data_IF_831165711788
#
_entry.id   IF_831165711788
#
_cell.length_a   1.000
_cell.length_b   1.000
_cell.length_c   1.000
_cell.angle_alpha   90.00
_cell.angle_beta   90.00
_cell.angle_gamma   90.00
#
_symmetry.space_group_name_H-M   'P 1'
#
loop_
_entity.id
_entity.type
_entity.pdbx_description
1 polymer ?
#
# COMPACT_ATOMS: atom_id res chain seq x y z
N UNK A 1 -20.99 -10.74 -9.83
CA UNK A 1 -21.28 -10.80 -8.16
C UNK A 1 -22.60 -10.64 -8.08
N UNK A 2 -22.80 -11.78 -7.29
CA UNK A 2 -24.38 -11.64 -7.14
C UNK A 2 -24.79 -10.83 -5.98
N UNK A 3 -25.50 -9.95 -5.72
CA UNK A 3 -25.81 -8.93 -4.38
C UNK A 3 -26.70 -9.89 -3.96
N UNK A 4 -27.03 -10.85 -3.21
CA UNK A 4 -28.07 -11.75 -2.19
C UNK A 4 -28.85 -10.99 -0.96
N UNK A 5 -27.82 -10.41 -0.41
CA UNK A 5 -28.15 -10.07 0.99
C UNK A 5 -26.87 -8.43 1.60
N UNK A 6 -28.17 -7.87 1.76
CA UNK A 6 -27.26 -6.70 2.66
C UNK A 6 -27.61 -7.15 3.75
N UNK A 7 -26.21 -6.67 4.33
CA UNK A 7 -26.43 -6.41 6.41
C UNK A 7 -27.26 -5.02 6.23
N UNK A 8 -27.60 -5.25 7.95
CA UNK A 8 -28.18 -3.80 8.20
C UNK A 8 -27.68 -2.41 7.77
N UNK A 9 -26.04 -2.34 8.16
CA UNK A 9 -25.13 -1.57 7.87
C UNK A 9 -25.09 -1.18 6.67
N UNK A 10 -24.98 -1.74 5.52
CA UNK A 10 -25.08 -1.81 4.58
C UNK A 10 -26.46 -1.07 3.47
N UNK A 11 -27.94 -1.31 4.40
CA UNK A 11 -28.85 -1.29 4.16
C UNK A 11 -29.06 0.40 4.73
N UNK A 12 -27.84 0.66 5.21
CA UNK A 12 -28.28 2.14 6.00
C UNK A 12 -27.35 3.17 4.75
N UNK A 13 -26.32 2.22 4.20
CA UNK A 13 -26.02 2.89 2.75
C UNK A 13 -26.76 2.74 1.96
N UNK A 14 -27.45 2.59 1.39
CA UNK A 14 -28.96 2.25 0.50
C UNK A 14 -29.27 3.49 0.70
N UNK A 15 -30.26 3.71 2.05
CA UNK A 15 -31.04 4.95 2.85
C UNK A 15 -30.59 5.93 2.22
N UNK A 16 -29.13 6.13 2.09
CA UNK A 16 -28.42 7.48 1.58
C UNK A 16 -28.78 8.28 0.51
N UNK A 17 -28.78 7.28 -0.17
CA UNK A 17 -29.80 7.85 -1.88
C UNK A 17 -30.98 8.73 -1.70
N UNK A 18 -32.01 8.73 -0.55
CA UNK A 18 -32.72 9.38 -0.72
C UNK A 18 -32.85 10.66 0.67
N UNK A 19 -31.58 10.75 1.54
CA UNK A 19 -31.07 11.59 2.46
C UNK A 19 -31.06 12.65 2.49
N UNK A 20 -31.38 13.48 3.38
CA UNK A 20 -30.93 15.05 3.55
C UNK A 20 -30.18 15.23 3.38
N UNK A 21 -28.61 14.17 4.15
CA UNK A 21 -27.77 14.68 4.33
C UNK A 21 -26.48 14.52 2.72
N UNK A 22 -25.81 15.41 2.97
CA UNK A 22 -24.48 15.89 1.39
C UNK A 22 -23.43 15.13 1.86
N UNK A 23 -23.11 14.18 2.76
CA UNK A 23 -21.93 13.74 2.96
C UNK A 23 -22.43 12.51 3.32
N UNK A 24 -21.90 11.24 3.04
CA UNK A 24 -21.29 9.88 3.73
C UNK A 24 -20.24 9.65 3.53
N UNK A 25 -19.93 9.26 4.86
CA UNK A 25 -18.60 8.80 5.50
C UNK A 25 -18.75 7.57 5.87
N UNK A 26 -17.86 6.35 5.56
CA UNK A 26 -17.98 4.84 5.87
C UNK A 26 -16.53 4.39 6.23
N UNK A 27 -16.31 4.73 7.04
CA UNK A 27 -14.76 4.07 7.95
C UNK A 27 -14.98 2.50 8.42
N UNK A 28 -13.68 1.91 8.83
CA UNK A 28 -13.35 1.08 9.65
C UNK A 28 -13.05 0.28 9.17
N UNK A 29 -13.19 -1.72 9.57
CA UNK A 29 -12.01 -2.18 9.14
C UNK A 29 -11.54 -2.84 8.09
N UNK A 30 -10.66 -3.51 6.99
CA UNK A 30 -10.70 -3.99 5.79
C UNK A 30 -11.92 -5.31 5.64
N UNK A 31 -12.21 -5.12 4.67
CA UNK A 31 -12.52 -6.92 3.97
C UNK A 31 -14.38 -6.56 4.32
N UNK A 32 -14.88 -5.38 5.10
CA UNK A 32 -15.83 -5.14 5.84
C UNK A 32 -16.97 -5.03 4.53
N UNK A 33 -16.73 -4.48 3.51
CA UNK A 33 -17.73 -4.49 2.36
C UNK A 33 -18.39 -3.07 2.17
N UNK A 34 -17.50 -2.17 2.71
CA UNK A 34 -17.91 -0.60 2.41
C UNK A 34 -18.02 -0.17 1.13
N UNK A 35 -16.67 -0.59 0.00
CA UNK A 35 -16.48 0.30 -1.17
C UNK A 35 -17.65 -0.03 -2.00
N UNK A 36 -17.98 -1.62 -2.24
CA UNK A 36 -19.15 -2.42 -2.86
C UNK A 36 -20.44 -1.81 -2.26
N UNK A 37 -20.99 -2.11 -1.16
CA UNK A 37 -22.05 -1.13 -1.22
C UNK A 37 -22.56 0.25 -1.29
N UNK A 38 -21.39 0.94 -1.48
CA UNK A 38 -21.20 2.96 -1.31
C UNK A 38 -20.93 2.80 -2.89
N UNK A 39 -20.36 2.09 -3.61
CA UNK A 39 -20.23 2.50 -4.71
C UNK A 39 -21.72 1.98 -5.80
N UNK A 40 -22.02 0.82 -5.49
CA UNK A 40 -23.36 0.32 -5.92
C UNK A 40 -24.56 2.26 -5.67
N UNK A 41 -24.79 2.35 -4.20
CA UNK A 41 -25.66 3.06 -3.86
C UNK A 41 -25.48 4.94 -4.60
N UNK A 42 -24.27 5.05 -4.65
CA UNK A 42 -23.84 6.14 -5.49
C UNK A 42 -23.68 6.24 -6.84
N UNK A 43 -23.89 4.96 -7.78
CA UNK A 43 -24.88 4.75 -8.93
C UNK A 43 -26.04 4.63 -9.09
N UNK A 44 -26.06 3.72 -8.23
CA UNK A 44 -28.32 4.10 -8.00
C UNK A 44 -28.72 5.30 -8.18
N UNK A 45 -27.97 6.53 -6.73
CA UNK A 45 -28.22 7.53 -6.46
C UNK A 45 -28.42 8.59 -7.94
N UNK A 46 -27.06 8.10 -8.43
CA UNK A 46 -26.84 9.24 -9.66
C UNK A 46 -27.67 9.12 -10.82
N UNK A 47 -28.19 7.59 -11.26
CA UNK A 47 -29.18 7.18 -12.28
C UNK A 47 -30.39 7.89 -11.77
N UNK A 48 -30.70 7.44 -10.84
CA UNK A 48 -32.59 8.15 -10.01
C UNK A 48 -32.34 9.60 -10.37
N UNK A 49 -31.56 10.36 -10.00
CA UNK A 49 -31.57 11.89 -9.72
C UNK A 49 -31.50 12.88 -10.90
N UNK A 50 -30.23 12.35 -11.85
CA UNK A 50 -29.96 13.30 -13.07
C UNK A 50 -29.71 12.07 -14.12
N UNK A 51 -29.53 13.17 -15.54
CA UNK A 51 -29.16 12.80 -16.57
C UNK A 51 -28.17 13.43 -17.62
N UNK A 52 -27.48 12.72 -18.39
CA UNK A 52 -26.33 13.64 -19.17
C UNK A 52 -25.65 14.10 -17.77
N UNK A 53 -25.03 13.58 -16.50
CA UNK A 53 -24.36 14.31 -15.66
C UNK A 53 -23.17 13.65 -15.67
N UNK A 54 -21.98 14.60 -15.08
CA UNK A 54 -20.80 14.22 -14.76
C UNK A 54 -20.62 13.86 -13.22
N UNK A 55 -19.95 13.10 -13.02
CA UNK A 55 -19.55 12.37 -11.71
C UNK A 55 -18.17 12.13 -11.74
N UNK A 56 -17.25 12.21 -10.12
CA UNK A 56 -16.31 11.44 -10.12
C UNK A 56 -16.08 10.88 -9.64
N UNK A 57 -15.13 9.39 -9.58
CA UNK A 57 -15.02 7.77 -9.06
C UNK A 57 -13.45 8.30 -8.50
N UNK A 58 -12.79 8.56 -7.58
CA UNK A 58 -11.41 8.91 -7.12
C UNK A 58 -11.07 7.68 -6.46
N UNK A 59 -9.75 7.50 -6.25
CA UNK A 59 -8.73 6.45 -5.74
C UNK A 59 -7.01 6.81 -5.48
N UNK A 60 -6.56 5.72 -4.97
CA UNK A 60 -4.85 6.41 -5.02
C UNK A 60 -4.63 6.51 -6.66
N UNK A 61 -5.11 5.54 -7.00
CA UNK A 61 -4.14 5.66 -8.41
C UNK A 61 -5.85 5.36 -9.19
N UNK A 62 -5.23 5.48 -10.91
CA UNK A 62 -6.56 5.15 -11.67
C UNK A 62 -6.23 3.46 -11.50
N UNK A 63 -5.12 3.19 -12.07
CA UNK A 63 -5.16 1.74 -11.92
C UNK A 63 -5.88 0.90 -10.88
N UNK A 64 -5.51 1.36 -9.44
CA UNK A 64 -6.12 0.66 -8.55
C UNK A 64 -7.93 0.46 -8.70
N UNK A 65 -8.45 2.02 -8.76
CA UNK A 65 -9.75 2.55 -9.02
C UNK A 65 -10.37 1.47 -9.83
N UNK A 66 -9.86 1.26 -11.16
CA UNK A 66 -10.11 0.27 -12.08
C UNK A 66 -9.95 -0.93 -11.64
N UNK A 67 -9.44 -1.50 -11.23
CA UNK A 67 -9.51 -2.83 -10.49
C UNK A 67 -10.12 -3.01 -9.53
N UNK A 68 -10.37 -2.11 -8.45
CA UNK A 68 -10.76 -2.34 -7.53
C UNK A 68 -12.86 -1.38 -7.07
N UNK A 69 -12.63 -1.00 -8.43
CA UNK A 69 -14.14 -1.08 -8.44
C UNK A 69 -14.70 -0.52 -9.53
N UNK A 70 -14.16 -0.16 -10.59
CA UNK A 70 -14.57 -0.20 -12.36
C UNK A 70 -15.31 -1.85 -12.50
N UNK A 71 -14.53 -2.46 -12.34
CA UNK A 71 -14.43 -4.24 -12.96
C UNK A 71 -15.44 -4.70 -11.93
N UNK A 72 -15.18 -4.31 -10.56
CA UNK A 72 -16.32 -5.28 -9.95
C UNK A 72 -17.65 -4.98 -9.92
N UNK A 73 -17.47 -3.55 -10.21
CA UNK A 73 -18.99 -2.67 -10.71
C UNK A 73 -19.48 -2.90 -11.80
N UNK A 74 -18.70 -3.32 -12.74
CA UNK A 74 -19.61 -4.54 -14.30
C UNK A 74 -19.89 -5.53 -14.19
N UNK A 75 -19.15 -6.41 -13.24
CA UNK A 75 -19.49 -7.63 -12.61
C UNK A 75 -20.75 -7.74 -11.98
N UNK A 76 -21.08 -6.91 -11.18
CA UNK A 76 -22.86 -6.81 -10.76
C UNK A 76 -23.74 -7.40 -11.24
N UNK A 77 -24.66 -8.31 -10.83
CA UNK A 77 -25.76 -8.78 -11.54
C UNK A 77 -26.73 -8.12 -10.66
N UNK A 78 -27.77 -8.18 -11.35
CA UNK A 78 -29.18 -7.19 -11.01
C UNK A 78 -29.44 -5.70 -11.15
N UNK A 79 -28.12 -5.25 -11.63
CA UNK A 79 -28.20 -3.85 -11.57
C UNK A 79 -29.19 -3.49 -12.96
N UNK A 80 -30.16 -2.39 -13.28
CA UNK A 80 -31.01 -2.67 -14.27
C UNK A 80 -30.48 -1.26 -15.25
N UNK A 81 -28.96 -1.05 -14.72
CA UNK A 81 -27.95 -0.36 -15.89
C UNK A 81 -27.00 -0.93 -16.59
N UNK A 82 -26.75 -0.76 -18.29
CA UNK A 82 -25.80 -0.90 -18.97
C UNK A 82 -24.44 -0.13 -18.63
N UNK A 83 -23.26 -0.57 -17.86
CA UNK A 83 -22.32 0.02 -17.50
C UNK A 83 -21.34 -0.12 -18.69
N UNK A 84 -20.60 0.38 -19.88
CA UNK A 84 -20.12 0.40 -20.34
C UNK A 84 -18.52 1.71 -19.94
N UNK A 85 -17.03 1.30 -19.79
CA UNK A 85 -16.22 1.39 -19.71
C UNK A 85 -15.41 2.17 -20.99
N UNK A 86 -15.20 3.39 -21.01
CA UNK A 86 -14.05 3.99 -22.40
C UNK A 86 -12.96 4.23 -21.52
N UNK A 87 -11.49 3.15 -21.65
CA UNK A 87 -10.58 3.15 -21.04
C UNK A 87 -10.04 4.16 -20.90
N UNK A 88 -9.60 4.70 -22.50
CA UNK A 88 -9.21 5.78 -23.45
C UNK A 88 -9.36 6.60 -22.59
N UNK A 89 -10.57 7.01 -22.28
CA UNK A 89 -11.34 8.49 -22.00
C UNK A 89 -11.27 8.46 -19.79
N UNK A 90 -11.19 7.41 -19.53
CA UNK A 90 -11.19 7.12 -18.10
C UNK A 90 -12.81 7.29 -17.71
N UNK A 91 -13.27 6.85 -18.23
CA UNK A 91 -14.76 7.53 -18.37
C UNK A 91 -15.87 6.09 -18.13
N UNK A 92 -16.30 5.81 -17.13
CA UNK A 92 -17.52 4.50 -17.37
C UNK A 92 -19.01 5.64 -17.63
N UNK A 93 -19.19 5.30 -18.38
CA UNK A 93 -20.78 5.60 -18.83
C UNK A 93 -22.03 4.75 -18.44
N UNK A 94 -22.92 5.29 -17.53
CA UNK A 94 -24.11 4.51 -17.13
C UNK A 94 -25.47 4.75 -18.02
N UNK A 95 -25.80 3.41 -18.57
CA UNK A 95 -27.25 4.06 -19.69
C UNK A 95 -28.33 3.00 -18.69
N UNK A 96 -29.66 3.79 -18.51
CA UNK A 96 -30.79 3.12 -18.49
C UNK A 96 -31.92 3.33 -18.72
N UNK A 97 -33.22 3.34 -19.51
CA UNK A 97 -34.56 3.51 -19.77
C UNK A 97 -34.32 4.99 -20.52
N UNK A 98 -33.16 5.44 -21.12
CA UNK A 98 -33.05 6.83 -22.03
C UNK A 98 -32.22 7.55 -21.65
N UNK A 99 -32.06 7.69 -20.16
CA UNK A 99 -31.02 8.27 -19.87
C UNK A 99 -29.82 7.86 -19.58
N UNK A 100 -28.44 8.72 -19.78
CA UNK A 100 -26.93 8.73 -19.53
C UNK A 100 -26.83 9.46 -18.73
N UNK A 101 -25.72 8.51 -17.73
CA UNK A 101 -24.68 9.39 -17.09
C UNK A 101 -23.21 8.94 -17.02
N UNK A 102 -22.61 9.90 -16.47
CA UNK A 102 -20.64 9.86 -17.14
C UNK A 102 -19.87 10.03 -15.94
N UNK A 103 -19.26 8.75 -15.57
CA UNK A 103 -18.33 8.86 -13.98
C UNK A 103 -17.21 8.83 -14.64
N UNK A 104 -16.07 9.74 -14.39
CA UNK A 104 -14.66 10.05 -14.51
C UNK A 104 -13.71 9.71 -13.42
N UNK A 105 -12.86 8.69 -14.07
CA UNK A 105 -12.00 7.95 -13.11
C UNK A 105 -10.43 8.47 -12.56
N UNK A 106 -10.21 9.02 -11.57
CA UNK A 106 -9.43 9.90 -11.55
C UNK A 106 -8.70 9.40 -10.36
N UNK A 107 -7.36 9.59 -9.85
CA UNK A 107 -6.15 8.75 -8.94
C UNK A 107 -5.34 10.11 -8.48
N UNK A 108 -6.08 10.39 -7.06
CA UNK A 108 -5.57 11.36 -6.05
C UNK A 108 -3.88 10.52 -5.58
N UNK A 109 -2.84 10.46 -6.14
CA UNK A 109 -1.59 10.14 -5.60
C UNK A 109 -0.51 10.91 -5.11
N UNK A 110 -0.90 12.25 -5.46
CA UNK A 110 0.21 13.38 -5.05
C UNK A 110 -0.55 14.30 -5.18
N UNK A 111 0.30 15.83 -4.35
CA UNK A 111 -0.17 16.82 -4.03
C UNK A 111 -0.78 17.42 -5.65
N UNK A 112 0.15 17.27 -6.67
CA UNK A 112 -0.19 17.57 -8.00
C UNK A 112 -0.94 17.28 -8.77
N UNK A 113 -1.91 16.21 -8.58
CA UNK A 113 -2.78 15.75 -8.95
C UNK A 113 -4.21 16.43 -8.90
N UNK A 114 -4.46 17.15 -8.27
CA UNK A 114 -5.48 18.21 -8.04
C UNK A 114 -5.64 18.93 -9.67
N UNK A 115 -4.91 19.23 -10.37
CA UNK A 115 -4.70 19.36 -11.57
C UNK A 115 -5.70 18.87 -12.62
N UNK A 116 -6.17 17.26 -12.57
CA UNK A 116 -6.54 16.69 -13.40
C UNK A 116 -7.81 16.59 -13.53
N UNK A 117 -8.34 17.40 -12.12
CA UNK A 117 -9.93 17.68 -12.10
C UNK A 117 -10.22 19.03 -12.39
N UNK A 118 -9.14 19.82 -12.80
CA UNK A 118 -9.43 20.85 -13.39
C UNK A 118 -10.52 20.91 -14.43
N UNK A 119 -11.15 22.04 -14.74
CA UNK A 119 -12.55 22.38 -15.44
C UNK A 119 -13.30 21.26 -15.81
N UNK A 120 -13.76 20.13 -14.84
CA UNK A 120 -14.75 19.52 -14.41
C UNK A 120 -16.04 20.18 -14.13
N UNK A 121 -17.35 20.07 -14.54
CA UNK A 121 -18.18 20.27 -12.84
C UNK A 121 -19.04 18.64 -13.18
N UNK A 122 -19.15 18.53 -11.54
CA UNK A 122 -19.61 16.97 -11.64
C UNK A 122 -21.04 17.06 -10.18
N UNK A 123 -22.03 16.17 -10.48
CA UNK A 123 -22.86 16.49 -9.30
C UNK A 123 -22.62 15.45 -8.06
N UNK A 124 -21.80 14.90 -8.10
CA UNK A 124 -21.17 14.09 -7.17
C UNK A 124 -19.67 13.76 -7.04
N UNK A 125 -19.07 13.48 -6.25
CA UNK A 125 -17.59 12.48 -5.72
C UNK A 125 -17.56 11.47 -5.12
N UNK A 126 -17.26 10.58 -5.45
CA UNK A 126 -17.10 9.59 -4.71
C UNK A 126 -15.32 8.84 -4.78
N UNK A 127 -14.85 8.78 -2.88
CA UNK A 127 -13.43 8.58 -3.09
C UNK A 127 -13.22 7.49 -2.22
N UNK A 128 -12.68 6.13 -2.68
CA UNK A 128 -12.08 5.25 -2.10
C UNK A 128 -10.75 5.33 -1.82
N UNK A 129 -10.66 5.07 -0.49
CA UNK A 129 -9.53 5.03 0.24
C UNK A 129 -9.22 6.17 0.39
N UNK A 130 -10.14 7.49 1.02
CA UNK A 130 -9.50 8.52 0.78
C UNK A 130 -8.81 9.09 1.88
N UNK A 131 -8.64 8.36 2.76
CA UNK A 131 -7.12 8.69 4.06
C UNK A 131 -5.96 8.27 2.81
N UNK A 132 -5.93 7.94 1.78
CA UNK A 132 -4.86 7.61 0.88
C UNK A 132 -4.40 9.18 -0.05
N UNK A 133 -5.25 9.70 -0.35
CA UNK A 133 -5.21 10.74 -1.06
C UNK A 133 -5.17 12.25 -0.47
N UNK A 134 -4.07 12.59 -1.11
CA UNK A 134 -3.69 14.47 -0.77
C UNK A 134 -5.16 14.89 -0.26
N UNK A 135 -5.26 16.26 0.81
CA UNK A 135 -6.53 16.93 0.90
C UNK A 135 -6.39 17.73 -0.17
N UNK A 136 -5.52 18.30 -0.62
CA UNK A 136 -5.49 19.13 -1.86
C UNK A 136 -6.55 18.66 -2.96
N UNK A 137 -6.34 17.44 -3.27
CA UNK A 137 -7.11 16.52 -4.50
C UNK A 137 -8.70 16.40 -3.91
N UNK A 138 -9.00 16.12 -2.96
CA UNK A 138 -9.99 16.21 -2.36
C UNK A 138 -10.97 17.18 -2.13
N UNK A 139 -10.14 18.58 -1.62
CA UNK A 139 -10.81 19.67 -1.59
C UNK A 139 -11.30 20.22 -3.19
N UNK A 140 -10.58 19.82 -4.45
CA UNK A 140 -10.58 20.24 -5.33
C UNK A 140 -11.37 19.39 -6.22
N UNK A 141 -11.89 18.10 -5.79
CA UNK A 141 -13.13 17.64 -6.46
C UNK A 141 -14.06 17.75 -5.80
N UNK A 142 -14.28 17.95 -4.65
CA UNK A 142 -15.65 18.88 -4.14
C UNK A 142 -15.65 19.78 -4.24
N UNK A 143 -14.91 21.10 -4.61
CA UNK A 143 -15.26 22.14 -5.66
C UNK A 143 -16.33 21.84 -6.40
N UNK A 144 -15.87 20.73 -7.25
CA UNK A 144 -16.86 20.74 -8.48
C UNK A 144 -18.04 20.41 -8.47
N UNK A 145 -18.52 20.28 -7.19
CA UNK A 145 -19.77 19.47 -7.27
C UNK A 145 -20.81 20.85 -6.49
N UNK A 146 -20.34 21.89 -6.10
CA UNK A 146 -20.81 23.29 -5.59
C UNK A 146 -22.14 23.93 -6.85
N UNK A 147 -22.00 23.59 -7.84
CA UNK A 147 -22.63 24.05 -9.08
C UNK A 147 -23.98 23.02 -8.93
N UNK A 148 -24.23 21.97 -8.31
CA UNK A 148 -25.46 21.36 -8.07
C UNK A 148 -25.77 21.46 -6.38
N UNK A 149 -27.50 21.55 -6.54
CA UNK A 149 -27.87 21.81 -4.89
C UNK A 149 -28.09 20.44 -4.34
N UNK A 150 -28.33 19.61 -5.22
CA UNK A 150 -28.62 17.75 -5.01
C UNK A 150 -27.03 17.32 -4.69
N UNK A 151 -25.77 17.87 -4.53
CA UNK A 151 -24.32 17.45 -4.64
C UNK A 151 -24.43 16.28 -4.09
N UNK A 152 -23.81 15.18 -3.60
CA UNK A 152 -23.49 14.03 -2.85
C UNK A 152 -22.01 13.56 -2.75
N UNK A 153 -21.81 13.79 -1.71
CA UNK A 153 -19.91 13.19 -1.31
C UNK A 153 -20.23 12.04 -0.78
N UNK A 154 -19.12 10.82 -1.39
CA UNK A 154 -19.22 9.44 -0.32
C UNK A 154 -17.75 9.43 -0.59
N UNK A 155 -17.17 8.87 0.77
CA UNK A 155 -16.00 8.71 1.86
C UNK A 155 -15.78 7.33 1.84
N UNK A 156 -15.24 6.46 1.69
CA UNK A 156 -14.94 5.35 2.71
C UNK A 156 -13.17 5.55 2.63
N UNK A 157 -12.88 4.68 4.03
CA UNK A 157 -11.31 4.67 4.41
C UNK A 157 -11.35 3.50 5.25
N UNK A 158 -10.64 3.10 5.36
CA UNK A 158 -9.91 2.25 6.88
C UNK A 158 -8.90 3.40 7.62
N UNK A 159 -9.03 3.46 8.45
CA UNK A 159 -8.62 4.55 9.49
C UNK A 159 -7.03 4.64 9.77
N UNK A 160 -6.51 5.97 9.99
CA UNK A 160 -5.31 5.77 10.45
C UNK A 160 -4.78 6.68 11.81
N UNK A 161 -3.79 7.83 11.71
CA UNK A 161 -3.74 8.92 12.92
C UNK A 161 -5.27 9.59 12.98
N UNK A 162 -5.43 9.60 14.63
CA UNK A 162 -6.27 10.80 14.93
C UNK A 162 -6.05 11.96 14.37
N UNK A 163 -4.41 11.93 14.09
CA UNK A 163 -4.21 13.60 13.60
C UNK A 163 -4.47 13.62 12.11
N UNK A 164 -4.62 12.92 11.54
CA UNK A 164 -5.16 13.00 9.63
C UNK A 164 -6.14 14.05 9.42
N UNK A 165 -5.37 14.53 8.59
CA UNK A 165 -6.52 15.56 8.09
C UNK A 165 -8.05 15.30 7.92
N UNK A 166 -8.62 13.98 7.41
CA UNK A 166 -9.79 13.48 7.10
C UNK A 166 -10.28 13.41 8.19
N UNK A 167 -9.64 12.77 9.24
CA UNK A 167 -10.36 12.19 10.49
C UNK A 167 -10.52 13.97 11.65
N UNK A 168 -10.04 15.06 11.22
CA UNK A 168 -10.04 15.98 11.90
C UNK A 168 -11.07 16.96 10.99
N UNK A 169 -11.16 16.70 9.88
CA UNK A 169 -12.68 17.45 8.94
C UNK A 169 -13.83 16.95 9.33
N UNK A 170 -13.81 15.51 8.87
CA UNK A 170 -15.22 15.35 9.08
C UNK A 170 -16.00 14.11 9.77
N UNK A 171 -14.55 13.72 11.15
CA UNK A 171 -14.91 12.38 11.85
C UNK A 171 -14.88 12.78 13.27
N UNK A 172 -13.86 13.82 14.00
CA UNK A 172 -13.58 14.84 15.18
C UNK A 172 -15.14 15.32 15.07
N UNK A 173 -15.72 15.71 14.93
CA UNK A 173 -16.80 16.46 15.46
C UNK A 173 -17.77 16.34 14.83
N UNK A 174 -19.47 15.77 15.05
CA UNK A 174 -20.58 15.32 14.32
C UNK A 174 -20.91 16.59 13.69
N UNK A 175 -21.50 16.27 12.23
CA UNK A 175 -21.82 17.90 11.06
C UNK A 175 -23.14 17.01 10.94
N UNK A 176 -24.39 18.09 11.19
CA UNK A 176 -25.62 17.59 10.25
C UNK A 176 -25.23 17.37 9.06
N UNK A 177 -24.69 17.75 8.27
CA UNK A 177 -24.56 17.43 6.79
C UNK A 177 -23.87 16.14 6.39
N UNK A 178 -23.29 15.21 7.59
CA UNK A 178 -21.93 14.23 7.45
C UNK A 178 -23.23 13.41 8.13
N UNK A 179 -23.59 11.87 7.43
CA UNK A 179 -24.09 10.79 7.96
C UNK A 179 -22.61 10.15 7.94
N UNK A 180 -22.32 9.55 9.13
CA UNK A 180 -21.12 8.86 9.44
C UNK A 180 -21.63 7.35 9.84
N UNK A 181 -21.12 6.44 9.05
CA UNK A 181 -21.14 4.88 9.30
C UNK A 181 -19.51 3.81 9.79
N UNK A 182 -19.65 3.39 10.69
CA UNK A 182 -18.43 2.72 10.93
C UNK A 182 -18.64 1.11 10.76
N UNK A 183 -17.78 0.76 10.10
CA UNK A 183 -17.98 -0.63 9.53
C UNK A 183 -16.54 -1.79 10.03
N UNK A 184 -17.07 -2.70 10.46
CA UNK A 184 -16.12 -3.92 10.85
C UNK A 184 -16.16 -4.90 10.18
N UNK A 185 -15.21 -6.05 10.04
CA UNK A 185 -15.29 -7.19 9.10
C UNK A 185 -17.06 -7.90 9.10
N UNK A 186 -17.89 -8.10 10.66
CA UNK A 186 -18.59 -8.79 10.97
C UNK A 186 -19.77 -8.33 10.15
N UNK A 187 -19.82 -7.17 9.86
CA UNK A 187 -20.64 -6.07 8.68
C UNK A 187 -21.26 -6.41 7.38
N UNK A 188 -19.82 -7.57 7.06
CA UNK A 188 -20.10 -8.21 5.45
C UNK A 188 -20.42 -9.26 5.76
N UNK A 189 -21.65 -9.73 5.27
CA UNK A 189 -22.34 -10.92 5.06
C UNK A 189 -21.74 -12.20 4.53
N UNK A 190 -20.94 -11.64 3.36
CA UNK A 190 -20.34 -12.63 2.80
C UNK A 190 -18.69 -12.99 3.24
N UNK A 191 -18.42 -12.30 4.41
CA UNK A 191 -17.24 -12.88 5.44
C UNK A 191 -17.74 -13.85 6.57
N UNK A 192 -16.96 -14.98 6.39
CA UNK A 192 -17.19 -16.57 7.33
C UNK A 192 -16.63 -15.71 8.66
N UNK A 193 -16.34 -16.92 9.40
CA UNK A 193 -15.71 -16.88 10.58
C UNK A 193 -14.30 -17.36 10.28
N UNK A 194 -14.04 -18.05 9.38
CA UNK A 194 -12.49 -18.57 8.90
C UNK A 194 -12.02 -17.68 8.45
N UNK A 195 -12.56 -16.96 7.39
CA UNK A 195 -11.96 -15.46 6.71
C UNK A 195 -11.98 -14.74 7.10
N UNK A 196 -12.60 -14.07 8.61
CA UNK A 196 -12.30 -13.09 9.64
C UNK A 196 -11.45 -13.75 10.56
N UNK A 197 -10.99 -14.57 10.53
CA UNK A 197 -10.02 -14.64 11.91
C UNK A 197 -8.90 -14.68 10.72
N UNK A 198 -9.04 -15.58 9.63
CA UNK A 198 -7.89 -15.54 8.33
C UNK A 198 -7.18 -14.22 8.27
N UNK A 199 -7.67 -12.75 8.16
CA UNK A 199 -7.58 -11.81 7.78
C UNK A 199 -7.39 -11.52 9.28
N UNK A 200 -7.62 -11.34 10.67
CA UNK A 200 -6.99 -11.31 11.98
C UNK A 200 -6.02 -11.31 11.70
N UNK A 201 -5.14 -12.61 11.60
CA UNK A 201 -3.69 -13.36 11.59
C UNK A 201 -2.94 -12.14 10.94
N UNK A 202 -3.32 -11.82 9.55
CA UNK A 202 -2.51 -11.06 8.54
C UNK A 202 -1.87 -9.66 9.68
N UNK A 203 -2.36 -9.09 10.52
CA UNK A 203 -1.72 -7.65 10.79
C UNK A 203 -1.61 -8.08 12.73
N UNK A 204 -1.23 -6.76 12.76
CA UNK A 204 -0.62 -6.89 14.26
C UNK A 204 -0.01 -5.18 14.54
N UNK A 205 0.14 -4.81 16.14
CA UNK A 205 0.05 -3.72 16.47
C UNK A 205 -0.44 -2.64 16.06
N UNK A 206 0.06 -1.27 15.70
CA UNK A 206 -1.15 -0.36 14.82
C UNK A 206 -1.86 -0.81 13.74
N UNK A 207 -1.31 -1.70 13.13
CA UNK A 207 -2.51 -1.97 11.73
C UNK A 207 -3.46 -3.02 12.29
N UNK A 208 -3.19 -4.05 13.23
CA UNK A 208 -4.55 -4.90 13.81
C UNK A 208 -5.21 -3.60 13.91
N UNK A 209 -5.00 -2.63 15.17
CA UNK A 209 -6.08 -1.67 15.82
C UNK A 209 -6.59 -0.94 14.45
N UNK A 210 -6.39 -0.62 13.68
CA UNK A 210 -6.81 -0.03 12.47
C UNK A 210 -7.43 -0.75 11.60
N UNK A 211 -7.12 -2.03 11.20
CA UNK A 211 -7.29 -2.67 10.09
C UNK A 211 -8.47 -3.55 10.35
N UNK A 212 -8.33 -4.25 11.70
CA UNK A 212 -9.06 -5.21 12.17
C UNK A 212 -9.77 -4.59 13.12
N UNK A 213 -9.99 -4.06 13.82
CA UNK A 213 -10.70 -3.14 15.00
C UNK A 213 -11.40 -2.09 14.31
N UNK A 214 -11.14 -1.01 13.18
CA UNK A 214 -11.41 -0.14 12.86
C UNK A 214 -11.32 0.73 13.15
N UNK A 215 -10.29 0.95 14.16
CA UNK A 215 -9.78 2.33 15.29
C UNK A 215 -8.91 3.29 14.56
N UNK A 216 -8.86 4.52 14.69
CA UNK A 216 -8.26 5.86 14.35
C UNK A 216 -7.37 6.08 15.87
N UNK A 217 -6.47 5.34 15.39
CA UNK A 217 -5.09 4.98 16.42
C UNK A 217 -3.75 5.97 15.75
N UNK A 218 -2.86 6.43 16.81
CA UNK A 218 -1.76 7.49 16.28
C UNK A 218 -0.94 5.90 16.76
N UNK A 219 0.06 5.59 15.65
CA UNK A 219 1.58 4.66 15.27
C UNK A 219 2.63 4.97 16.83
N UNK A 220 2.40 4.15 17.78
CA UNK A 220 3.48 4.75 18.73
C UNK A 220 4.03 3.46 18.95
N UNK A 221 5.74 3.28 19.64
CA UNK A 221 6.54 2.07 20.06
C UNK A 221 7.22 1.79 18.69
N UNK A 222 7.09 0.33 19.02
CA UNK A 222 7.96 -0.56 17.93
C UNK A 222 7.03 -0.64 16.60
N UNK A 223 7.62 -0.45 15.63
CA UNK A 223 7.15 -0.81 14.68
C UNK A 223 6.49 -2.33 14.03
N UNK A 224 7.46 -3.42 14.63
CA UNK A 224 7.24 -4.67 14.56
C UNK A 224 7.36 -5.32 15.61
N UNK A 225 6.85 -5.32 17.26
CA UNK A 225 6.65 -5.53 18.11
C UNK A 225 6.45 -7.37 17.88
N UNK A 226 6.14 -7.95 17.28
CA UNK A 226 5.61 -9.04 17.08
C UNK A 226 7.58 -9.90 17.20
N UNK A 227 7.95 -9.40 16.08
CA UNK A 227 9.24 -9.59 15.64
C UNK A 227 10.53 -9.82 17.13
N UNK A 228 10.26 -8.33 17.70
CA UNK A 228 11.17 -7.79 18.53
C UNK A 228 11.06 -8.64 20.10
N UNK A 229 9.34 -9.23 20.69
CA UNK A 229 9.35 -10.00 21.21
C UNK A 229 10.07 -11.30 21.40
N UNK A 230 9.49 -11.99 19.87
CA UNK A 230 9.32 -13.79 19.64
C UNK A 230 10.49 -13.90 18.14
N UNK A 231 12.18 -13.04 18.10
CA UNK A 231 12.60 -12.77 17.08
C UNK A 231 13.01 -14.28 16.60
N UNK A 232 13.13 -15.37 17.15
CA UNK A 232 13.26 -16.47 17.13
C UNK A 232 12.24 -17.51 16.46
N UNK A 233 11.23 -16.66 15.85
CA UNK A 233 9.68 -17.30 15.46
C UNK A 233 10.54 -17.11 13.48
N UNK A 234 11.08 -16.03 12.93
CA UNK A 234 11.60 -15.47 12.00
C UNK A 234 13.06 -15.95 11.85
N UNK A 235 13.94 -16.43 12.57
CA UNK A 235 14.86 -15.85 12.55
C UNK A 235 15.66 -17.81 12.34
N UNK A 236 16.58 -18.05 11.42
CA UNK A 236 16.85 -19.51 10.69
C UNK A 236 18.41 -19.29 10.94
N UNK A 237 19.24 -20.75 10.98
CA UNK A 237 20.42 -20.56 11.15
C UNK A 237 20.87 -20.63 9.64
N UNK A 238 20.47 -21.66 9.14
CA UNK A 238 20.73 -21.94 7.44
C UNK A 238 18.99 -22.04 6.81
N UNK A 239 19.30 -22.44 5.61
CA UNK A 239 17.93 -22.57 4.50
C UNK A 239 18.05 -24.52 4.44
N UNK A 240 16.73 -24.77 4.94
CA UNK A 240 17.28 -26.37 4.71
C UNK A 240 16.79 -26.97 3.04
N UNK A 241 17.50 -27.92 3.03
CA UNK A 241 17.50 -28.37 1.41
C UNK A 241 16.42 -28.09 0.64
N UNK A 242 15.32 -28.10 0.94
CA UNK A 242 14.09 -27.86 0.50
C UNK A 242 13.39 -26.02 -0.04
N UNK A 243 13.85 -25.43 1.01
CA UNK A 243 14.31 -24.14 0.95
C UNK A 243 15.13 -24.03 -0.41
N UNK A 244 16.23 -24.21 0.09
CA UNK A 244 17.12 -24.00 -1.33
C UNK A 244 16.76 -23.76 -2.58
N UNK A 245 16.43 -25.81 -2.79
CA UNK A 245 15.91 -25.69 -3.92
C UNK A 245 14.70 -24.86 -4.86
N UNK A 246 14.28 -24.50 -3.46
CA UNK A 246 12.75 -23.31 -3.63
C UNK A 246 13.33 -21.82 -4.27
N UNK A 247 14.36 -21.72 -4.08
CA UNK A 247 14.82 -20.23 -4.27
C UNK A 247 14.81 -20.46 -5.89
N UNK A 248 14.31 -19.30 -6.58
CA UNK A 248 14.00 -18.91 -8.06
C UNK A 248 15.58 -17.94 -7.99
N UNK A 249 15.38 -16.86 -7.23
CA UNK A 249 16.34 -15.73 -8.05
C UNK A 249 16.49 -15.45 -6.50
N UNK A 250 17.96 -14.48 -6.24
CA UNK A 250 18.53 -13.46 -5.37
C UNK A 250 18.45 -11.90 -6.04
N UNK A 251 18.35 -11.42 -4.91
CA UNK A 251 18.43 -9.50 -5.44
C UNK A 251 18.82 -9.34 -4.67
N UNK A 252 19.56 -8.00 -4.83
CA UNK A 252 20.02 -7.34 -3.71
C UNK A 252 19.76 -5.83 -3.33
N UNK A 253 19.62 -4.97 -2.42
CA UNK A 253 19.29 -3.87 -2.13
C UNK A 253 20.78 -3.20 -1.65
N UNK A 254 20.47 -2.43 -2.19
CA UNK A 254 22.00 -1.00 -1.76
C UNK A 254 21.43 -0.01 -1.31
N UNK A 255 22.11 0.34 0.15
CA UNK A 255 21.80 1.93 0.56
C UNK A 255 23.22 2.32 0.45
N UNK A 256 23.13 3.21 -0.17
CA UNK A 256 24.72 4.27 0.01
C UNK A 256 24.58 5.64 1.29
N UNK A 257 25.26 5.36 2.30
CA UNK A 257 25.13 6.37 3.19
C UNK A 257 26.07 7.24 2.66
N UNK A 258 26.09 9.04 3.10
CA UNK A 258 26.92 9.91 3.20
C UNK A 258 27.96 9.79 3.83
N UNK A 259 28.33 10.97 4.51
CA UNK A 259 29.51 10.77 5.56
C UNK A 259 29.07 10.58 7.18
N UNK A 260 28.22 10.51 7.40
CA UNK A 260 27.77 10.02 8.61
C UNK A 260 26.93 9.00 9.34
N UNK A 261 26.41 8.33 7.82
CA UNK A 261 25.50 7.51 7.76
C UNK A 261 26.26 5.99 7.64
N UNK A 262 25.68 4.71 7.29
CA UNK A 262 26.32 3.50 6.79
C UNK A 262 26.27 3.45 5.18
N UNK A 263 27.04 2.91 4.27
CA UNK A 263 26.56 2.01 3.36
C UNK A 263 26.38 0.59 3.51
N UNK A 264 25.39 0.23 3.26
CA UNK A 264 24.29 -1.16 3.41
C UNK A 264 24.06 -1.61 2.34
N UNK A 265 24.85 -3.19 2.26
CA UNK A 265 24.37 -4.18 1.32
C UNK A 265 23.37 -5.51 1.85
N UNK A 266 22.40 -5.50 1.28
CA UNK A 266 21.48 -7.10 1.83
C UNK A 266 21.02 -8.19 0.27
N UNK A 267 21.45 -9.25 0.88
CA UNK A 267 21.24 -10.26 -0.34
C UNK A 267 19.34 -10.76 0.15
N UNK A 268 18.32 -10.54 -0.79
CA UNK A 268 17.29 -11.41 -0.66
C UNK A 268 17.25 -12.56 -1.54
N UNK A 269 16.60 -13.59 -1.16
CA UNK A 269 16.44 -14.89 -1.94
C UNK A 269 14.51 -14.79 -1.89
N UNK A 270 13.87 -14.67 -3.14
CA UNK A 270 12.86 -15.46 -3.22
C UNK A 270 12.54 -16.40 -4.23
N UNK A 271 11.50 -17.44 -3.49
CA UNK A 271 10.99 -18.16 -3.74
C UNK A 271 10.03 -18.28 -4.96
N UNK A 272 10.42 -19.56 -5.71
CA UNK A 272 9.25 -19.97 -6.75
C UNK A 272 7.83 -19.59 -6.47
N UNK A 273 6.92 -18.93 -7.53
CA UNK A 273 5.89 -18.02 -7.08
C UNK A 273 5.58 -17.22 -6.03
N UNK A 274 7.02 -16.61 -5.25
CA UNK A 274 7.23 -15.45 -4.39
C UNK A 274 6.52 -15.90 -3.61
N UNK A 275 6.39 -17.41 -2.83
CA UNK A 275 5.66 -17.46 -1.76
C UNK A 275 6.51 -17.61 -0.22
N UNK A 276 7.90 -16.91 -0.45
CA UNK A 276 8.44 -16.95 0.82
C UNK A 276 9.71 -15.60 0.34
N UNK A 277 9.98 -15.17 1.18
CA UNK A 277 11.32 -14.25 1.34
C UNK A 277 12.10 -14.41 1.96
N UNK A 278 13.43 -14.32 2.25
CA UNK A 278 14.80 -14.29 3.03
C UNK A 278 15.97 -13.47 2.46
N UNK A 279 16.18 -13.17 3.89
CA UNK A 279 17.12 -12.20 3.84
C UNK A 279 18.71 -13.21 4.10
N UNK A 280 19.28 -13.34 2.90
CA UNK A 280 20.34 -14.52 2.88
C UNK A 280 21.18 -13.86 3.52
N UNK A 281 21.94 -12.79 3.31
CA UNK A 281 23.10 -12.24 3.97
C UNK A 281 23.50 -10.48 3.61
N UNK A 282 24.01 -9.97 4.41
CA UNK A 282 23.91 -8.91 4.33
C UNK A 282 25.99 -8.33 4.56
N UNK A 283 26.17 -6.76 4.17
CA UNK A 283 27.30 -6.04 4.70
C UNK A 283 26.98 -4.85 4.66
N UNK A 284 27.85 -4.33 5.91
CA UNK A 284 27.46 -2.71 6.83
C UNK A 284 28.59 -2.14 6.83
N UNK A 285 29.06 -0.91 6.37
CA UNK A 285 30.25 -0.15 6.95
C UNK A 285 29.61 1.33 7.14
N UNK A 286 30.73 1.86 7.62
CA UNK A 286 30.67 3.38 8.06
C UNK A 286 30.87 3.90 6.91
N UNK A 287 30.34 5.07 5.91
CA UNK A 287 30.46 5.65 4.70
C UNK A 287 31.60 6.93 4.98
N UNK A 288 32.08 6.90 5.96
CA UNK A 288 33.18 7.94 6.25
C UNK A 288 34.66 7.68 5.81
N UNK A 289 34.76 8.46 4.86
CA UNK A 289 36.06 8.72 3.70
C UNK A 289 36.03 7.62 2.67
N UNK A 290 35.01 6.99 2.65
CA UNK A 290 35.03 5.87 1.02
C UNK A 290 34.81 6.36 -0.10
N UNK A 291 35.67 5.90 -0.69
CA UNK A 291 35.82 6.26 -2.65
C UNK A 291 34.64 5.38 -2.76
N UNK A 292 34.02 6.19 -3.82
CA UNK A 292 33.19 5.19 -5.14
C UNK A 292 33.63 3.88 -5.71
N UNK A 293 34.98 3.75 -5.62
CA UNK A 293 35.70 2.50 -6.49
C UNK A 293 35.78 1.56 -5.34
N UNK A 294 35.54 2.39 -4.07
CA UNK A 294 35.97 1.15 -2.68
C UNK A 294 34.64 0.56 -2.82
N UNK A 295 33.37 1.70 -2.62
CA UNK A 295 32.18 0.78 -2.52
C UNK A 295 31.67 -0.39 -3.63
N UNK A 296 32.41 0.07 -5.10
CA UNK A 296 31.93 -1.20 -5.92
C UNK A 296 32.59 -2.13 -5.96
N UNK A 297 33.96 -1.94 -5.43
CA UNK A 297 34.84 -3.50 -4.99
C UNK A 297 34.00 -3.81 -4.13
N UNK A 298 33.85 -3.66 -2.87
CA UNK A 298 33.28 -4.45 -1.94
C UNK A 298 31.78 -4.78 -2.30
N UNK A 299 30.96 -4.11 -3.17
CA UNK A 299 29.69 -4.66 -3.64
C UNK A 299 29.89 -5.82 -4.87
N UNK A 300 30.97 -6.05 -5.17
CA UNK A 300 31.72 -7.04 -6.35
C UNK A 300 32.00 -8.24 -5.42
N UNK A 301 32.56 -7.76 -4.23
CA UNK A 301 33.12 -9.24 -3.46
C UNK A 301 32.00 -9.67 -2.57
N UNK A 302 31.24 -8.59 -2.37
CA UNK A 302 29.88 -9.26 -1.70
C UNK A 302 28.96 -10.42 -2.56
N UNK A 303 28.55 -9.98 -3.64
CA UNK A 303 27.79 -10.42 -4.29
C UNK A 303 28.75 -11.78 -5.16
N UNK A 304 30.01 -11.79 -5.30
CA UNK A 304 30.96 -12.91 -5.06
C UNK A 304 30.75 -14.18 -4.16
N UNK A 305 30.79 -13.84 -2.77
CA UNK A 305 30.40 -14.41 -2.07
C UNK A 305 28.92 -15.17 -1.51
N UNK A 306 27.65 -14.24 -1.86
CA UNK A 306 26.94 -14.95 -1.97
C UNK A 306 26.24 -15.78 -3.31
N UNK A 307 27.23 -15.85 -4.22
CA UNK A 307 27.13 -16.64 -5.40
C UNK A 307 27.91 -18.10 -5.20
N UNK A 308 28.91 -17.73 -4.14
CA UNK A 308 29.65 -18.84 -3.67
C UNK A 308 28.35 -19.79 -2.42
N UNK A 309 27.51 -19.34 -1.60
CA UNK A 309 26.69 -19.76 -0.54
C UNK A 309 25.81 -20.18 -0.81
N UNK A 310 25.40 -19.71 -2.07
CA UNK A 310 24.04 -20.23 -2.86
C UNK A 310 24.38 -20.65 -4.49
N UNK A 311 25.34 -21.27 -4.75
CA UNK A 311 25.62 -21.94 -5.71
C UNK A 311 24.26 -22.56 -6.80
N UNK A 312 24.42 -21.74 -8.42
CA UNK A 312 23.07 -22.13 -8.98
C UNK A 312 22.21 -22.23 -8.88
N UNK A 313 21.39 -20.93 -7.97
CA UNK A 313 20.86 -19.67 -7.49
C UNK A 313 20.86 -18.86 -8.72
N UNK A 314 20.07 -18.69 -9.50
CA UNK A 314 19.84 -16.89 -10.05
C UNK A 314 20.05 -15.95 -9.37
N UNK A 315 21.02 -14.88 -9.84
CA UNK A 315 21.23 -13.69 -9.05
C UNK A 315 20.64 -12.47 -10.49
N UNK A 316 19.91 -11.80 -10.31
CA UNK A 316 19.17 -10.80 -10.51
C UNK A 316 19.44 -9.11 -10.94
N UNK A 317 19.01 -8.62 -9.97
CA UNK A 317 19.52 -7.41 -10.06
C UNK A 317 19.91 -6.90 -8.37
N UNK A 318 20.33 -5.64 -8.50
CA UNK A 318 20.55 -4.80 -7.38
C UNK A 318 20.18 -3.43 -7.53
N UNK A 319 18.88 -3.17 -6.04
CA UNK A 319 18.48 -2.35 -6.58
C UNK A 319 19.00 -0.95 -5.46
N UNK A 320 19.32 0.15 -6.22
CA UNK A 320 20.48 1.16 -5.51
C UNK A 320 19.74 2.14 -5.56
N UNK A 321 20.02 2.89 -4.31
CA UNK A 321 19.30 3.86 -3.55
C UNK A 321 20.39 5.63 -3.52
N UNK A 322 20.86 5.70 -4.74
CA UNK A 322 22.04 6.62 -5.03
C UNK A 322 21.14 7.09 -6.83
N UNK A 323 21.57 8.31 -6.97
CA UNK A 323 21.80 9.25 -8.12
C UNK A 323 22.73 8.14 -9.51
N UNK A 324 22.21 8.33 -10.59
CA UNK A 324 22.56 7.12 -11.48
C UNK A 324 24.28 7.43 -12.13
N UNK A 325 24.96 7.97 -11.84
CA UNK A 325 26.61 7.83 -11.33
C UNK A 325 27.14 6.52 -10.85
N UNK A 326 26.47 6.90 -9.33
CA UNK A 326 26.86 5.38 -8.44
C UNK A 326 26.63 4.21 -9.00
N UNK A 327 25.24 4.28 -9.00
CA UNK A 327 24.63 3.06 -9.36
C UNK A 327 25.30 2.66 -10.78
N UNK A 328 25.70 3.49 -12.10
CA UNK A 328 26.03 3.00 -13.47
C UNK A 328 27.45 2.61 -13.53
N UNK A 329 28.15 3.01 -11.77
CA UNK A 329 29.97 2.52 -11.45
C UNK A 329 29.41 1.08 -11.14
N UNK A 330 28.44 0.62 -10.50
CA UNK A 330 28.16 -0.66 -9.72
C UNK A 330 27.83 -1.42 -10.74
N UNK A 331 26.87 -0.92 -11.61
CA UNK A 331 26.81 -1.85 -12.98
C UNK A 331 27.75 -1.90 -13.93
N UNK A 332 29.32 -1.61 -13.81
CA UNK A 332 30.09 -1.45 -14.60
C UNK A 332 31.25 -2.45 -14.26
N UNK A 333 31.53 -2.13 -12.63
CA UNK A 333 32.16 -3.07 -12.15
C UNK A 333 31.61 -4.62 -12.19
N UNK A 334 30.15 -4.59 -12.30
CA UNK A 334 29.67 -5.95 -11.81
C UNK A 334 29.89 -7.12 -13.41
N UNK A 335 29.71 -5.75 -14.66
CA UNK A 335 30.12 -6.28 -15.83
C UNK A 335 31.34 -6.73 -16.15
N UNK A 336 32.51 -5.99 -15.71
CA UNK A 336 33.68 -6.14 -16.12
C UNK A 336 34.58 -6.94 -15.12
N UNK A 337 33.80 -7.51 -13.71
CA UNK A 337 33.82 -9.16 -13.48
C UNK A 337 33.18 -10.25 -13.85
N UNK A 338 32.03 -10.04 -14.73
CA UNK A 338 31.04 -11.10 -15.94
C UNK A 338 30.28 -12.18 -14.46
N UNK A 339 30.01 -11.10 -13.67
CA UNK A 339 28.75 -11.36 -12.62
C UNK A 339 27.32 -11.10 -13.22
N UNK A 340 26.46 -11.90 -12.63
CA UNK A 340 24.89 -11.90 -13.40
C UNK A 340 24.19 -10.90 -12.70
N UNK A 341 24.42 -9.65 -12.41
CA UNK A 341 23.77 -8.97 -11.76
C UNK A 341 23.81 -7.57 -12.39
N UNK A 342 22.96 -6.89 -12.49
CA UNK A 342 22.58 -5.21 -13.00
C UNK A 342 21.96 -4.96 -11.70
N UNK A 343 22.85 -3.43 -11.72
CA UNK A 343 22.48 -2.67 -10.84
C UNK A 343 21.61 -1.58 -11.64
N UNK A 344 20.94 -1.24 -10.30
CA UNK A 344 19.29 -0.38 -10.93
C UNK A 344 18.90 0.90 -9.99
N UNK A 345 18.70 1.80 -10.36
CA UNK A 345 18.06 2.75 -9.57
C UNK A 345 16.97 2.29 -8.71
N UNK A 346 16.48 2.03 -7.45
CA UNK A 346 15.44 1.57 -7.06
C UNK A 346 14.18 2.48 -7.28
N UNK A 347 13.21 1.89 -7.38
CA UNK A 347 11.55 2.56 -7.16
C UNK A 347 11.17 2.85 -5.97
N UNK A 348 11.56 3.84 -5.26
CA UNK A 348 11.02 3.61 -3.92
C UNK A 348 9.57 4.00 -4.07
N UNK A 349 8.80 2.53 -3.16
CA UNK A 349 7.65 2.69 -2.50
C UNK A 349 7.81 3.60 -1.22
N UNK A 350 6.45 4.24 -0.72
CA UNK A 350 6.40 4.96 0.43
C UNK A 350 6.94 4.19 1.59
N UNK A 351 7.50 5.06 2.54
CA UNK A 351 7.94 4.34 3.44
C UNK A 351 6.78 3.18 4.35
N UNK A 352 5.63 3.78 4.20
CA UNK A 352 4.72 3.15 5.28
C UNK A 352 3.72 1.97 4.47
N UNK A 353 4.08 1.69 3.35
CA UNK A 353 3.75 0.77 2.40
C UNK A 353 4.75 -0.37 2.47
N UNK A 354 6.00 -0.11 2.34
CA UNK A 354 7.06 -0.74 2.96
C UNK A 354 6.86 -1.79 4.02
N UNK A 355 6.19 -0.99 5.02
CA UNK A 355 6.49 -1.26 6.36
C UNK A 355 5.19 -1.94 6.91
N UNK A 356 4.05 -1.85 6.40
CA UNK A 356 2.67 -2.88 5.86
C UNK A 356 3.21 -3.99 5.31
N UNK A 357 3.61 -3.78 4.39
CA UNK A 357 4.12 -5.21 3.42
C UNK A 357 4.99 -6.08 4.28
N UNK A 358 5.94 -5.54 5.16
CA UNK A 358 6.94 -6.15 5.93
C UNK A 358 5.67 -6.72 7.39
N UNK A 359 5.05 -6.12 7.96
CA UNK A 359 4.20 -6.41 9.06
C UNK A 359 3.64 -7.72 8.40
N UNK A 360 2.81 -7.42 7.56
CA UNK A 360 2.19 -8.73 6.53
C UNK A 360 3.07 -10.04 6.42
N UNK A 361 4.21 -9.77 6.04
CA UNK A 361 5.19 -10.67 5.90
C UNK A 361 5.13 -11.47 6.93
N UNK A 362 5.67 -10.60 7.74
CA UNK A 362 5.77 -11.50 9.44
C UNK A 362 5.23 -11.92 9.53
N UNK A 363 3.80 -11.75 9.88
CA UNK A 363 2.53 -12.13 10.40
C UNK A 363 2.22 -13.70 9.27
N UNK A 364 2.08 -13.41 8.47
CA UNK A 364 1.90 -14.54 7.27
C UNK A 364 3.00 -15.56 7.38
N UNK A 365 4.45 -15.19 8.06
CA UNK A 365 5.23 -16.24 7.96
C UNK A 365 6.10 -16.45 6.48
N UNK A 366 5.76 -15.41 6.00
CA UNK A 366 6.42 -15.26 4.69
C UNK A 366 7.76 -15.30 4.07
N UNK A 367 7.97 -14.19 5.50
CA UNK A 367 9.59 -13.85 6.01
C UNK A 367 10.30 -14.73 7.07
N UNK A 368 11.51 -14.22 6.09
CA UNK A 368 12.62 -15.55 7.08
C UNK A 368 14.03 -14.46 7.16
N UNK A 369 14.93 -14.58 8.20
CA UNK A 369 16.18 -13.64 8.58
C UNK A 369 17.29 -15.08 8.97
N UNK A 370 18.10 -15.20 8.27
CA UNK A 370 19.16 -15.40 8.41
C UNK A 370 20.21 -15.36 9.55
N UNK A 371 20.65 -15.69 10.26
CA UNK A 371 21.17 -15.54 11.90
C UNK A 371 22.11 -14.80 11.80
N UNK A 372 23.02 -15.02 10.32
CA UNK A 372 24.02 -14.19 9.54
C UNK A 372 23.98 -12.69 9.01
N UNK A 373 22.68 -12.25 9.37
CA UNK A 373 22.52 -11.04 9.28
C UNK A 373 21.96 -10.52 10.71
N UNK A 374 22.48 -9.74 11.24
CA UNK A 374 22.98 -9.51 12.51
C UNK A 374 22.13 -7.93 12.90
N UNK A 375 23.04 -7.10 12.01
CA UNK A 375 22.41 -5.81 11.43
C UNK A 375 20.72 -5.69 11.01
N UNK A 376 20.34 -6.39 9.95
CA UNK A 376 19.36 -6.56 9.66
C UNK A 376 18.02 -7.08 11.46
N UNK A 377 18.44 -7.55 11.93
CA UNK A 377 17.65 -8.70 12.86
C UNK A 377 17.75 -7.64 13.58
N UNK A 378 18.63 -6.84 14.22
CA UNK A 378 18.88 -5.60 15.23
C UNK A 378 18.00 -4.11 14.75
N UNK A 379 18.02 -3.72 13.33
CA UNK A 379 17.28 -3.08 12.76
C UNK A 379 15.46 -3.48 12.90
N UNK A 380 15.58 -4.45 12.80
CA UNK A 380 14.06 -4.93 12.66
C UNK A 380 13.43 -4.82 14.15
N UNK A 381 14.57 -5.33 15.40
CA UNK A 381 13.93 -5.25 16.62
C UNK A 381 14.00 -3.86 17.19
N UNK A 382 14.32 -2.93 16.76
CA UNK A 382 14.42 -1.57 16.92
C UNK A 382 14.02 -0.74 16.34
N UNK A 383 13.58 -0.72 15.42
CA UNK A 383 12.51 0.03 14.39
C UNK A 383 11.01 1.04 15.27
N UNK A 384 11.08 1.80 15.71
CA UNK A 384 9.94 2.49 16.44
C UNK A 384 9.33 3.73 15.17
N UNK A 385 8.25 4.20 15.73
CA UNK A 385 7.43 5.27 15.43
C UNK A 385 7.99 6.44 15.91
N UNK A 386 7.97 7.77 14.88
CA UNK A 386 8.46 9.03 15.51
C UNK A 386 7.63 9.58 16.16
N UNK A 387 7.66 9.89 17.71
CA UNK A 387 6.46 10.32 18.46
C UNK A 387 6.85 11.65 18.29
N UNK A 388 7.13 12.64 17.23
CA UNK A 388 7.02 13.85 17.38
C UNK A 388 6.68 14.06 16.09
N UNK A 389 5.79 13.35 15.07
CA UNK A 389 5.72 13.63 13.94
C UNK A 389 4.20 13.38 14.24
N UNK A 390 3.02 13.99 13.60
CA UNK A 390 1.80 13.85 13.91
C UNK A 390 0.68 12.56 12.73
N UNK A 391 1.71 12.75 11.71
CA UNK A 391 2.05 11.49 10.49
C UNK A 391 2.48 10.25 11.30
N UNK A 392 2.30 9.07 10.72
CA UNK A 392 3.30 8.12 10.75
C UNK A 392 4.32 8.04 9.80
N UNK A 393 5.39 8.12 10.51
CA UNK A 393 6.72 8.28 10.33
C UNK A 393 7.47 7.62 10.98
N UNK A 394 8.18 6.26 10.32
CA UNK A 394 9.43 5.88 10.77
C UNK A 394 10.42 6.81 11.41
N UNK A 395 11.14 6.51 12.48
CA UNK A 395 11.97 7.58 13.43
C UNK A 395 13.25 6.94 12.30
N UNK A 396 13.79 7.57 12.05
CA UNK A 396 15.15 7.62 11.00
C UNK A 396 16.57 8.27 11.33
N UNK A 397 16.39 8.87 12.85
CA UNK A 397 17.72 9.30 13.22
C UNK A 397 18.62 8.38 14.11
N UNK A 398 18.39 7.25 13.65
CA UNK A 398 19.56 6.07 14.15
C UNK A 398 20.36 5.64 12.73
N UNK A 399 21.32 5.97 12.10
CA UNK A 399 22.24 5.30 10.91
C UNK A 399 21.66 3.88 10.99
N UNK A 400 22.06 3.50 11.94
CA UNK A 400 22.71 1.88 12.50
C UNK A 400 21.35 0.74 12.24
N UNK A 401 19.82 1.64 12.40
CA UNK A 401 18.32 1.16 12.37
C UNK A 401 17.88 1.47 10.48
N UNK A 402 18.12 2.59 10.21
CA UNK A 402 17.71 3.06 9.07
C UNK A 402 18.04 2.99 7.81
N UNK A 403 19.46 3.13 7.95
CA UNK A 403 20.31 2.39 6.53
C UNK A 403 19.88 1.07 6.18
N UNK A 404 20.12 0.25 6.93
CA UNK A 404 20.08 -1.60 6.89
C UNK A 404 18.41 -1.67 7.01
N UNK A 405 17.38 -1.05 7.47
CA UNK A 405 15.96 -0.99 7.05
C UNK A 405 15.58 -0.92 5.33
N UNK A 406 16.15 0.47 4.67
CA UNK A 406 16.25 0.63 3.54
C UNK A 406 16.52 -0.29 2.28
N UNK A 407 17.96 -0.34 2.96
CA UNK A 407 18.48 -1.68 1.89
C UNK A 407 18.54 -3.08 2.05
N UNK A 408 17.46 -3.21 3.28
CA UNK A 408 16.52 -4.59 2.82
C UNK A 408 15.18 -4.07 2.05
N UNK A 409 14.68 -3.05 2.03
CA UNK A 409 13.22 -3.34 1.94
C UNK A 409 13.68 -2.96 0.12
N UNK A 410 14.43 -2.11 -0.32
CA UNK A 410 15.46 -2.09 -1.62
C UNK A 410 15.30 -3.18 -2.06
N UNK A 411 15.72 -4.33 -1.35
CA UNK A 411 16.32 -6.12 -1.81
C UNK A 411 15.03 -6.13 -2.30
N UNK A 412 13.54 -6.29 -2.18
CA UNK A 412 12.56 -6.99 -2.46
C UNK A 412 11.12 -6.34 -2.52
N UNK A 413 11.00 -4.93 -2.39
CA UNK A 413 9.99 -3.73 -3.03
C UNK A 413 9.48 -4.18 -4.37
N UNK A 414 10.26 -3.68 -5.12
CA UNK A 414 9.94 -4.33 -6.55
C UNK A 414 9.19 -5.45 -6.89
N UNK A 415 8.93 -6.18 -5.65
CA UNK A 415 8.08 -7.89 -6.30
C UNK A 415 7.07 -7.97 -5.07
N UNK A 416 6.79 -6.20 -4.17
CA UNK A 416 5.56 -6.25 -3.26
C UNK A 416 4.00 -7.09 -3.67
N UNK A 417 3.47 -6.75 -5.67
CA UNK A 417 2.25 -7.16 -5.92
C UNK A 417 2.79 -9.12 -5.87
N UNK A 418 3.77 -9.61 -6.49
CA UNK A 418 3.99 -10.92 -6.27
C UNK A 418 3.96 -11.58 -5.44
N UNK A 419 4.52 -10.93 -4.44
CA UNK A 419 4.47 -11.37 -2.71
C UNK A 419 3.12 -11.13 -2.10
N UNK A 420 2.27 -10.58 -2.77
CA UNK A 420 0.58 -10.38 -2.57
C UNK A 420 0.72 -9.70 -1.01
N UNK A 421 1.17 -8.94 -0.59
CA UNK A 421 1.75 -8.49 0.45
C UNK A 421 1.10 -6.52 0.61
N UNK A 422 1.07 -6.20 -0.46
CA UNK A 422 0.40 -4.79 -1.08
C UNK A 422 -1.14 -4.36 -0.27
N UNK A 423 -0.78 -3.03 0.24
CA UNK A 423 -1.37 -2.50 0.74
C UNK A 423 -3.12 -2.37 0.10
#
# INVERSE_FOLDING_TARGET
>A
MRISEFSPKQGEVLKFIFAPEEVLVADGSVRSGKTMSMIVAYLIWAMEHFDRTNFIIAGKTVTSTERNIIRPLQDVEGLPYRLHYKRADRKLVATCGGKENYFYVFGGKDEGSYQLIQGLTAAGAFFDEVALQPQSFVDQATARTLSFADAKLWFNCNPESPNHWFYQMYLKTPRPEVKYLHFLMDDNPIMGEVEIEKAKRMYSGVFYQRYVLGQWVQAEGLIFPQFANNPDNWIVDELNDEERKQLAYITFGVDYGESTSHTVFVASGISRGAKRLYALAEHKRQSTGVSPDQIEREFVAFVKDVMKLYPGVRLTYAFCDHPETITNGVDAALRKEGLPVRAITAKKEEINTRIYAQDKMLNLGIMKVLRRCPDLIHSLKNQVWNPKKQEDERLDDTPDIADVADAWEYSWQAFIDELGVRA
#
